data_IF_452140728172
#
_entry.id   IF_452140728172
#
_cell.length_a   1.000
_cell.length_b   1.000
_cell.length_c   1.000
_cell.angle_alpha   90.00
_cell.angle_beta   90.00
_cell.angle_gamma   90.00
#
_symmetry.space_group_name_H-M   'P 1'
#
loop_
_entity.id
_entity.type
_entity.pdbx_description
1 polymer ?
#
# COMPACT_ATOMS: atom_id res chain seq x y z
N UNK A 1 19.32 6.53 -16.90
CA UNK A 1 17.45 6.36 -17.35
C UNK A 1 16.90 5.59 -15.72
N UNK A 2 15.96 6.83 -15.38
CA UNK A 2 15.64 6.60 -14.01
C UNK A 2 14.62 5.50 -13.64
N UNK A 3 14.93 4.54 -12.78
CA UNK A 3 14.33 3.18 -12.92
C UNK A 3 13.63 2.77 -11.31
N UNK A 4 12.82 2.47 -11.57
CA UNK A 4 11.48 2.36 -10.44
C UNK A 4 11.16 1.18 -9.89
N UNK A 5 10.85 0.84 -8.66
CA UNK A 5 10.33 0.38 -7.84
C UNK A 5 8.81 0.66 -7.46
N UNK A 6 7.93 -0.69 -7.50
CA UNK A 6 6.33 -0.45 -7.15
C UNK A 6 6.26 -1.99 -6.44
N UNK A 7 4.98 -1.71 -5.71
CA UNK A 7 4.33 -2.67 -4.58
C UNK A 7 3.53 -2.21 -4.04
N UNK A 8 2.12 -3.18 -4.12
CA UNK A 8 0.92 -3.01 -4.01
C UNK A 8 0.93 -3.70 -2.38
N UNK A 9 0.07 -2.82 -1.31
CA UNK A 9 -0.83 -3.41 0.17
C UNK A 9 -2.33 -3.87 -0.58
N UNK A 10 -2.17 -4.49 -0.17
CA UNK A 10 -4.21 -4.91 -0.03
C UNK A 10 -4.64 -4.43 1.79
N UNK A 11 -5.50 -3.78 2.20
CA UNK A 11 -6.50 -3.83 3.82
C UNK A 11 -7.37 -4.46 3.16
N UNK A 12 -7.92 -5.24 3.93
CA UNK A 12 -9.28 -6.52 4.11
C UNK A 12 -9.97 -6.00 5.20
N UNK A 13 -11.36 -5.58 4.74
CA UNK A 13 -12.41 -5.67 6.22
C UNK A 13 -12.31 -7.08 6.38
N UNK A 14 -12.41 -7.21 7.78
CA UNK A 14 -12.57 -8.29 8.59
C UNK A 14 -11.22 -8.43 9.24
N UNK A 15 -10.24 -7.70 9.75
CA UNK A 15 -9.63 -8.10 11.06
C UNK A 15 -9.59 -8.92 12.08
N UNK A 16 -9.02 -8.62 13.07
CA UNK A 16 -9.89 -9.40 14.20
C UNK A 16 -10.49 -8.82 15.81
N UNK A 17 -10.56 -7.69 14.85
CA UNK A 17 -11.55 -6.87 16.16
C UNK A 17 -12.57 -5.60 14.83
N UNK A 18 -12.35 -5.87 13.84
CA UNK A 18 -13.23 -4.50 13.38
C UNK A 18 -14.29 -5.82 12.33
N UNK A 19 -15.37 -5.56 13.14
CA UNK A 19 -16.73 -6.39 12.27
C UNK A 19 -17.19 -5.35 10.95
N UNK A 20 -16.38 -5.63 9.78
CA UNK A 20 -16.73 -5.44 8.17
C UNK A 20 -16.44 -3.95 8.17
N UNK A 21 -15.11 -3.15 8.76
CA UNK A 21 -14.61 -1.78 8.79
C UNK A 21 -13.53 -2.20 8.51
N UNK A 22 -12.52 -1.06 7.39
CA UNK A 22 -11.32 -1.45 6.92
C UNK A 22 -10.57 -0.95 8.40
N UNK A 23 -9.60 -0.92 8.79
CA UNK A 23 -8.97 -0.52 10.34
C UNK A 23 -8.03 1.14 9.62
N UNK A 24 -8.66 2.53 9.62
CA UNK A 24 -7.83 3.15 9.03
C UNK A 24 -6.25 3.60 9.97
N UNK A 25 -6.47 2.90 11.21
CA UNK A 25 -5.22 3.36 12.17
C UNK A 25 -3.93 2.29 11.43
N UNK A 26 -4.40 0.89 11.15
CA UNK A 26 -3.51 0.15 10.60
C UNK A 26 -3.37 0.21 8.64
N UNK A 27 -3.83 1.47 8.12
CA UNK A 27 -3.65 1.95 7.03
C UNK A 27 -2.94 3.09 7.31
N UNK A 28 -2.81 3.90 8.43
CA UNK A 28 -2.07 5.20 8.19
C UNK A 28 -0.83 4.49 8.70
N UNK A 29 -0.49 3.71 9.75
CA UNK A 29 0.33 3.18 10.23
C UNK A 29 1.31 2.51 8.96
N UNK A 30 0.36 1.53 8.00
CA UNK A 30 1.28 1.05 6.54
C UNK A 30 1.98 2.09 6.20
N UNK A 31 1.21 3.08 5.72
CA UNK A 31 1.15 4.35 5.11
C UNK A 31 2.41 5.14 5.21
N UNK A 32 2.62 5.43 6.71
CA UNK A 32 3.84 6.10 7.32
C UNK A 32 5.02 4.84 7.25
N UNK A 33 4.91 3.66 7.59
CA UNK A 33 5.91 3.12 7.61
C UNK A 33 6.74 2.66 6.64
N UNK A 34 6.04 2.53 5.07
CA UNK A 34 6.27 2.98 3.92
C UNK A 34 7.16 4.24 3.63
N UNK A 35 6.53 4.87 4.30
CA UNK A 35 6.71 6.49 3.49
C UNK A 35 8.37 7.06 4.14
N UNK A 36 8.07 6.26 5.13
CA UNK A 36 9.97 6.54 5.91
C UNK A 36 11.09 5.65 5.14
N UNK A 37 10.71 4.84 4.40
CA UNK A 37 11.73 3.68 3.76
C UNK A 37 11.65 4.02 2.00
N UNK A 38 11.13 5.62 1.95
CA UNK A 38 10.82 6.49 0.93
C UNK A 38 10.14 6.14 -0.52
N UNK A 39 9.00 5.34 0.00
CA UNK A 39 7.82 4.85 -0.98
C UNK A 39 6.93 5.38 -0.91
N UNK A 40 6.45 6.24 -1.82
CA UNK A 40 5.44 7.16 -2.33
C UNK A 40 3.92 6.26 -2.46
N UNK A 41 3.16 6.17 -1.93
CA UNK A 41 1.55 5.66 -2.02
C UNK A 41 1.12 6.77 -3.63
N UNK A 42 0.62 6.27 -4.39
CA UNK A 42 0.48 6.53 -6.18
C UNK A 42 -0.57 6.44 -6.51
N UNK A 43 -1.55 4.90 -5.67
CA UNK A 43 -2.59 4.87 -6.03
C UNK A 43 -3.84 4.70 -4.80
N UNK A 44 -4.68 4.63 -4.66
CA UNK A 44 -5.37 3.89 -3.73
C UNK A 44 -6.67 3.81 -4.23
N UNK A 45 -6.95 2.05 -4.44
CA UNK A 45 -8.45 1.80 -5.08
C UNK A 45 -9.19 0.77 -4.49
N UNK A 46 -10.57 0.81 -3.76
CA UNK A 46 -11.46 0.50 -3.26
C UNK A 46 -12.04 -1.23 -4.15
N UNK A 47 -11.57 -2.36 -3.89
CA UNK A 47 -12.02 -3.18 -4.63
C UNK A 47 -13.26 -3.65 -3.61
N UNK A 48 -14.26 -4.18 -4.19
CA UNK A 48 -15.57 -4.73 -3.97
C UNK A 48 -16.27 -6.12 -5.06
N UNK A 49 -16.58 -7.02 -4.04
CA UNK A 49 -16.36 -8.32 -4.49
C UNK A 49 -18.16 -8.58 -4.67
N UNK A 50 -18.69 -7.76 -5.86
CA UNK A 50 -20.34 -7.59 -6.34
C UNK A 50 -21.20 -7.19 -5.59
N UNK A 51 -22.24 -7.66 -5.61
CA UNK A 51 -23.60 -7.04 -4.90
C UNK A 51 -23.42 -6.45 -2.70
N UNK A 52 -21.57 -6.95 -2.48
CA UNK A 52 -21.51 -6.37 -0.92
C UNK A 52 -20.06 -5.62 -1.28
N UNK A 53 -20.53 -4.40 0.02
CA UNK A 53 -19.78 -3.21 -0.26
C UNK A 53 -18.38 -3.78 -0.21
N UNK A 54 -17.47 -2.50 -0.22
CA UNK A 54 -15.98 -2.06 -0.49
C UNK A 54 -15.41 -3.58 0.53
N UNK A 55 -14.77 -4.12 -0.09
CA UNK A 55 -14.08 -5.43 0.95
C UNK A 55 -12.86 -4.74 1.01
N UNK A 56 -11.77 -4.46 0.10
CA UNK A 56 -10.56 -4.31 -0.02
C UNK A 56 -10.17 -3.20 -0.49
N UNK A 57 -9.22 -2.50 0.16
CA UNK A 57 -8.37 -1.83 -0.04
C UNK A 57 -7.59 -1.52 -0.54
N UNK A 58 -6.65 -1.52 -1.86
CA UNK A 58 -5.18 -1.36 -2.58
C UNK A 58 -4.78 -0.18 -2.73
N UNK A 59 -3.20 -0.07 -2.30
CA UNK A 59 -2.60 0.96 -2.23
C UNK A 59 -1.24 0.54 -3.31
N UNK A 60 -1.41 1.11 -4.29
CA UNK A 60 0.36 1.06 -5.00
C UNK A 60 0.97 2.70 -4.11
N UNK A 61 2.37 1.80 -4.22
CA UNK A 61 3.40 2.28 -4.24
C UNK A 61 4.53 2.45 -5.11
N UNK A 62 5.27 3.44 -5.08
CA UNK A 62 6.75 3.60 -6.01
C UNK A 62 7.73 4.01 -5.25
N UNK A 63 8.88 4.22 -5.71
CA UNK A 63 10.08 4.36 -4.97
C UNK A 63 11.30 4.52 -6.57
N UNK A 64 11.99 5.33 -6.30
CA UNK A 64 13.52 5.33 -7.13
C UNK A 64 13.89 4.01 -6.67
N UNK A 65 14.60 3.46 -8.05
CA UNK A 65 15.59 2.29 -7.50
C UNK A 65 16.86 2.97 -7.70
N UNK A 66 17.33 3.52 -5.92
CA UNK A 66 18.78 3.83 -6.12
C UNK A 66 19.87 2.98 -7.04
N UNK A 67 20.18 2.86 -8.19
CA UNK A 67 21.41 1.97 -8.54
C UNK A 67 22.43 2.20 -7.81
N UNK A 68 23.07 1.20 -7.07
CA UNK A 68 24.07 1.63 -6.88
C UNK A 68 25.42 1.31 -7.34
N UNK A 69 26.16 2.17 -7.69
CA UNK A 69 27.09 2.41 -8.68
C UNK A 69 28.08 1.18 -8.26
N UNK A 70 28.23 0.05 -9.24
CA UNK A 70 29.55 -1.37 -8.91
C UNK A 70 30.73 -0.01 -8.75
N UNK A 71 31.29 -0.36 -6.97
CA UNK A 71 32.75 -0.13 -7.17
C UNK A 71 33.85 -1.15 -7.91
N UNK A 72 34.40 -0.51 -8.34
CA UNK A 72 35.48 -1.60 -9.12
C UNK A 72 36.92 -1.46 -8.48
#
# INVERSE_FOLDING_TARGET
MDSWEYKTLVFETGGRVSRGTIDESEIERALNRWGSSGWEAVSVTPVSDGNVGTRRLLVLFKRRKTSRPLTT
#
